data_IF_002486376707
#
_entry.id   IF_002486376707
#
_cell.length_a   1.000
_cell.length_b   1.000
_cell.length_c   1.000
_cell.angle_alpha   90.00
_cell.angle_beta   90.00
_cell.angle_gamma   90.00
#
_symmetry.space_group_name_H-M   'P 1'
#
loop_
_entity.id
_entity.type
_entity.pdbx_description
1 polymer ?
#
# COMPACT_ATOMS: atom_id res chain seq x y z
N UNK A 1 12.43 -6.50 16.13
CA UNK A 1 12.50 -7.60 14.90
C UNK A 1 12.01 -6.89 14.21
N UNK A 2 11.99 -7.06 12.47
CA UNK A 2 11.35 -6.45 11.80
C UNK A 2 9.93 -7.71 11.67
N UNK A 3 8.98 -7.14 11.31
CA UNK A 3 7.61 -7.80 10.85
C UNK A 3 7.52 -7.59 9.74
N UNK A 4 7.45 -9.05 8.75
CA UNK A 4 7.15 -9.35 7.44
C UNK A 4 5.96 -8.87 7.17
N UNK A 5 5.14 -7.95 6.14
CA UNK A 5 3.94 -7.99 5.44
C UNK A 5 4.01 -7.72 4.14
N UNK A 6 2.87 -7.99 3.35
CA UNK A 6 2.49 -7.66 2.25
C UNK A 6 1.69 -6.85 1.70
N UNK A 7 2.36 -5.78 1.19
CA UNK A 7 1.86 -4.83 0.08
C UNK A 7 0.95 -4.99 -1.28
N UNK A 8 -0.26 -4.87 -1.99
CA UNK A 8 -1.00 -5.39 -2.55
C UNK A 8 -1.76 -4.34 -3.17
N UNK A 9 -2.41 -4.15 -4.57
CA UNK A 9 -3.50 -3.50 -4.93
C UNK A 9 -4.62 -4.62 -5.09
N UNK A 10 -5.60 -4.09 -5.48
CA UNK A 10 -7.01 -4.65 -5.52
C UNK A 10 -7.69 -3.91 -6.63
N UNK A 11 -7.00 -3.10 -7.85
CA UNK A 11 -7.59 -1.99 -8.62
C UNK A 11 -8.46 -0.90 -8.00
N UNK A 12 -9.27 -0.98 -6.89
CA UNK A 12 -10.05 -0.02 -6.41
C UNK A 12 -9.03 0.82 -5.12
N UNK A 13 -8.27 -0.26 -4.50
CA UNK A 13 -8.09 -0.33 -3.13
C UNK A 13 -6.58 -0.40 -2.95
N UNK A 14 -5.41 -0.07 -2.31
CA UNK A 14 -4.18 -0.76 -1.68
C UNK A 14 -3.99 -1.43 -0.34
N UNK A 15 -3.98 -2.47 -0.38
CA UNK A 15 -4.02 -3.31 1.09
C UNK A 15 -3.06 -3.97 1.69
N UNK A 16 -3.16 -3.83 2.99
CA UNK A 16 -1.77 -5.25 3.65
C UNK A 16 -1.92 -6.28 3.90
N UNK A 17 -1.30 -7.49 4.38
CA UNK A 17 -1.58 -8.47 5.19
C UNK A 17 -0.32 -8.67 6.36
N UNK A 18 -0.11 -8.39 7.28
CA UNK A 18 0.61 -8.80 7.94
C UNK A 18 1.10 -10.51 8.09
N UNK A 19 2.20 -11.30 8.31
CA UNK A 19 2.38 -12.27 8.22
C UNK A 19 2.37 -12.95 9.09
N UNK A 20 2.18 -12.92 10.23
CA UNK A 20 2.75 -13.00 11.69
C UNK A 20 0.99 -13.22 12.28
N UNK A 21 0.41 -12.16 12.07
CA UNK A 21 -0.36 -11.90 12.94
C UNK A 21 -2.08 -12.02 12.15
N UNK A 22 -1.56 -12.12 10.82
CA UNK A 22 -2.76 -12.21 10.12
C UNK A 22 -3.83 -11.08 9.77
N UNK A 23 -3.40 -10.32 10.56
CA UNK A 23 -4.09 -9.04 9.75
C UNK A 23 -4.39 -8.46 8.84
N UNK A 24 -5.53 -8.28 8.04
CA UNK A 24 -5.72 -7.67 6.94
C UNK A 24 -6.31 -6.57 6.95
N UNK A 25 -5.27 -5.71 6.53
CA UNK A 25 -6.16 -3.55 6.55
C UNK A 25 -5.85 -3.03 5.21
N UNK A 26 -6.56 -2.59 5.23
CA UNK A 26 -6.99 -1.10 4.36
C UNK A 26 -6.13 0.16 4.58
N UNK A 27 -4.99 0.44 3.23
CA UNK A 27 -3.82 1.27 3.39
C UNK A 27 -4.51 2.73 2.55
N UNK A 28 -5.10 2.27 1.28
CA UNK A 28 -5.65 3.24 0.35
C UNK A 28 -6.79 3.06 -0.15
N UNK A 29 -7.99 3.92 0.41
CA UNK A 29 -8.95 3.34 -0.06
C UNK A 29 -9.47 4.35 -1.60
N UNK A 30 -10.96 4.21 -2.56
CA UNK A 30 -11.40 5.02 -3.24
C UNK A 30 -10.27 5.29 -4.76
N UNK A 31 -9.71 3.85 -5.13
CA UNK A 31 -8.42 4.69 -6.34
C UNK A 31 -9.79 3.97 -7.61
N UNK A 32 -9.11 4.81 -8.25
CA UNK A 32 -9.94 4.38 -9.83
C UNK A 32 -9.19 2.91 -10.57
N UNK A 33 -7.85 3.04 -10.34
CA UNK A 33 -7.28 1.79 -11.12
C UNK A 33 -5.79 1.63 -10.76
N UNK A 34 -5.73 1.25 -10.15
CA UNK A 34 -4.05 0.99 -9.55
C UNK A 34 -3.67 -0.33 -10.15
N UNK A 35 -2.48 -0.19 -10.26
CA UNK A 35 -1.79 -1.21 -11.06
C UNK A 35 -0.43 -1.76 -10.49
N UNK A 36 0.53 -0.65 -10.34
CA UNK A 36 1.76 -1.23 -9.85
C UNK A 36 2.04 -0.10 -8.47
N UNK A 37 2.74 -0.36 -7.80
CA UNK A 37 3.32 -0.42 -6.55
C UNK A 37 4.68 -0.62 -6.08
N UNK A 38 5.62 0.40 -5.37
CA UNK A 38 6.97 0.20 -4.70
C UNK A 38 6.98 0.87 -3.42
N UNK A 39 8.04 0.44 -2.68
CA UNK A 39 7.92 0.59 -1.24
C UNK A 39 9.72 1.10 -0.67
N UNK A 40 9.41 2.35 -0.29
CA UNK A 40 10.97 2.71 0.59
C UNK A 40 10.94 2.23 1.60
N UNK A 41 11.35 1.25 2.05
CA UNK A 41 11.56 0.80 3.47
C UNK A 41 11.99 1.91 4.54
N UNK A 42 13.40 2.77 4.29
CA UNK A 42 13.98 3.45 5.38
C UNK A 42 13.03 4.78 5.58
N UNK A 43 12.39 4.66 4.87
CA UNK A 43 11.52 6.15 4.97
C UNK A 43 9.79 6.18 5.19
N UNK A 44 9.63 4.84 5.04
CA UNK A 44 7.86 4.04 5.55
C UNK A 44 7.11 5.08 4.25
N UNK A 45 7.26 5.11 2.98
CA UNK A 45 6.78 5.58 1.81
C UNK A 45 6.59 4.51 0.81
N UNK A 46 5.53 4.47 0.47
CA UNK A 46 4.23 3.72 -0.08
C UNK A 46 4.37 4.49 -1.38
N UNK A 47 4.50 4.06 -2.44
CA UNK A 47 4.27 5.07 -4.15
C UNK A 47 3.14 3.62 -4.63
N UNK A 48 2.70 4.35 -5.47
CA UNK A 48 1.59 4.03 -6.43
C UNK A 48 1.48 4.55 -7.96
N UNK A 49 0.58 3.80 -9.02
CA UNK A 49 -0.11 4.10 -9.98
C UNK A 49 -1.20 4.29 -9.92
N UNK A 50 -2.36 5.46 -10.84
CA UNK A 50 -3.20 5.35 -11.04
C UNK A 50 -3.41 5.47 -12.57
N UNK A 51 -3.99 4.58 -13.45
CA UNK A 51 -4.04 4.53 -14.87
C UNK A 51 -4.99 5.28 -15.18
N UNK A 52 -5.88 5.76 -14.41
CA UNK A 52 -7.27 6.64 -14.62
C UNK A 52 -6.90 7.54 -14.61
N UNK A 53 -6.50 8.35 -13.53
CA UNK A 53 -5.87 9.89 -13.18
C UNK A 53 -4.86 10.00 -13.67
N UNK A 54 -4.06 8.91 -14.37
CA UNK A 54 -2.42 9.27 -15.41
C UNK A 54 -1.48 10.07 -14.15
N UNK A 55 -1.68 9.53 -12.80
CA UNK A 55 -0.78 9.70 -11.80
C UNK A 55 -0.19 9.20 -11.05
N UNK A 56 1.40 9.27 -10.68
CA UNK A 56 1.97 8.23 -9.67
C UNK A 56 1.66 9.31 -8.50
N UNK A 57 1.43 8.82 -7.56
CA UNK A 57 1.01 8.89 -6.05
C UNK A 57 2.11 8.57 -4.92
N UNK A 58 2.23 8.84 -3.81
CA UNK A 58 3.06 8.89 -2.60
C UNK A 58 2.53 9.00 -1.21
N UNK A 59 2.59 7.75 -0.26
CA UNK A 59 1.80 7.94 1.36
C UNK A 59 2.85 7.58 1.95
N UNK A 60 3.32 8.25 3.19
CA UNK A 60 3.72 7.73 4.33
C UNK A 60 2.83 6.76 5.22
N UNK A 61 3.44 5.18 5.14
CA UNK A 61 2.82 4.68 6.23
C UNK A 61 2.88 5.13 7.63
N UNK A 62 1.93 5.10 8.17
CA UNK A 62 1.60 5.53 10.04
C UNK A 62 1.67 3.84 10.80
N UNK A 63 2.78 3.77 11.94
CA UNK A 63 2.76 2.45 12.08
C UNK A 63 1.32 2.41 12.92
N UNK A 64 0.55 2.95 13.36
CA UNK A 64 -0.87 3.12 14.35
C UNK A 64 -1.52 2.53 12.91
N UNK A 65 -1.61 1.11 12.83
CA UNK A 65 -2.74 0.37 12.12
C UNK A 65 -2.65 -0.70 13.53
#
# INVERSE_FOLDING_TARGET
PFEAFIIFSIRHEIRRIDLHKRDYSLLVPGLRNTIALDFHFNQSLLYWTDVVEDRIYRGKLSESG
#
